data_IF_821677695533
#
_entry.id   IF_821677695533
#
_cell.length_a   1.000
_cell.length_b   1.000
_cell.length_c   1.000
_cell.angle_alpha   90.00
_cell.angle_beta   90.00
_cell.angle_gamma   90.00
#
_symmetry.space_group_name_H-M   'P 1'
#
loop_
_entity.id
_entity.type
_entity.pdbx_description
1 polymer ?
#
# COMPACT_ATOMS: atom_id res chain seq x y z
N UNK A 1 -13.86 3.07 19.85
CA UNK A 1 -13.37 2.27 18.80
C UNK A 1 -13.16 1.19 19.20
N UNK A 2 -14.06 -0.06 18.88
CA UNK A 2 -13.88 -1.18 19.37
C UNK A 2 -12.34 -1.88 18.85
N UNK A 3 -11.04 -1.77 19.25
CA UNK A 3 -9.74 -2.03 18.39
C UNK A 3 -9.48 -3.27 17.52
N UNK A 4 -10.87 -3.56 17.05
CA UNK A 4 -10.75 -5.09 16.06
C UNK A 4 -10.16 -4.66 14.42
N UNK A 5 -8.80 -5.33 14.44
CA UNK A 5 -8.14 -5.16 13.12
C UNK A 5 -9.36 -5.25 11.73
N UNK A 6 -9.75 -4.25 10.78
CA UNK A 6 -10.43 -4.22 9.40
C UNK A 6 -10.08 -5.08 8.64
N UNK A 7 -8.15 -5.18 8.22
CA UNK A 7 -8.18 -5.56 7.30
C UNK A 7 -6.74 -6.64 7.98
N UNK A 8 -6.50 -7.99 7.42
CA UNK A 8 -5.37 -8.61 7.20
C UNK A 8 -4.79 -8.84 6.14
N UNK A 9 -3.72 -8.85 6.63
CA UNK A 9 -2.83 -8.67 5.21
C UNK A 9 -1.62 -9.96 5.20
N UNK A 10 -1.65 -10.90 4.42
CA UNK A 10 -0.48 -11.64 4.25
C UNK A 10 0.33 -11.80 2.82
N UNK A 11 1.49 -12.02 3.30
CA UNK A 11 2.77 -11.77 2.25
C UNK A 11 2.87 -13.84 2.08
N UNK A 12 3.17 -13.59 0.36
CA UNK A 12 3.42 -14.98 0.28
C UNK A 12 4.81 -15.64 -0.26
N UNK A 13 5.69 -16.55 0.55
CA UNK A 13 7.02 -16.27 1.00
C UNK A 13 7.75 -17.12 -0.24
N UNK A 14 7.24 -17.90 -1.13
CA UNK A 14 7.60 -18.19 -2.49
C UNK A 14 7.70 -17.41 -3.93
N UNK A 15 7.74 -16.49 -3.73
CA UNK A 15 8.07 -15.86 -4.87
C UNK A 15 9.07 -14.76 -5.23
N UNK A 16 9.91 -14.36 -6.20
CA UNK A 16 10.92 -13.53 -6.50
C UNK A 16 10.23 -12.02 -6.18
N UNK A 17 8.91 -11.80 -6.69
CA UNK A 17 8.75 -10.48 -6.13
C UNK A 17 7.66 -9.97 -5.04
N UNK A 18 7.64 -9.70 -4.12
CA UNK A 18 6.76 -9.11 -2.70
C UNK A 18 5.26 -9.31 -3.43
N UNK A 19 4.40 -10.62 -3.28
CA UNK A 19 2.94 -10.29 -3.03
C UNK A 19 2.12 -10.72 -1.71
N UNK A 20 1.48 -9.71 -1.49
CA UNK A 20 0.49 -9.43 -0.53
C UNK A 20 -0.81 -9.72 -0.46
N UNK A 21 -1.77 -10.47 -0.16
CA UNK A 21 -3.30 -10.59 0.12
C UNK A 21 -3.86 -9.75 1.06
N UNK A 22 -4.78 -8.88 0.66
CA UNK A 22 -5.56 -7.81 1.97
C UNK A 22 -6.80 -9.01 2.21
N UNK A 23 -7.26 -9.71 3.55
CA UNK A 23 -8.34 -10.10 3.66
C UNK A 23 -9.35 -9.02 4.80
N UNK A 24 -10.87 -9.07 4.58
CA UNK A 24 -11.55 -8.11 5.48
C UNK A 24 -11.97 -9.08 6.80
N UNK A 25 -11.45 -8.44 7.67
CA UNK A 25 -11.24 -8.93 9.47
C UNK A 25 -9.89 -9.32 10.12
N UNK A 26 -10.15 -10.01 10.75
CA UNK A 26 -8.98 -10.70 11.67
C UNK A 26 -7.58 -11.35 10.78
N UNK A 27 -8.51 -11.95 9.94
CA UNK A 27 -7.50 -13.39 9.49
C UNK A 27 -7.62 -13.52 7.92
N UNK A 28 -6.99 -14.73 7.52
CA UNK A 28 -6.98 -14.85 6.16
C UNK A 28 -8.68 -15.71 6.09
N UNK A 29 -9.50 -16.13 6.60
CA UNK A 29 -11.12 -16.77 6.33
C UNK A 29 -11.77 -15.81 6.17
N UNK A 30 -11.36 -14.64 6.32
CA UNK A 30 -12.19 -13.76 5.74
C UNK A 30 -12.32 -12.99 4.68
N UNK A 31 -13.02 -12.20 3.85
CA UNK A 31 -12.79 -12.42 2.20
C UNK A 31 -12.03 -11.31 1.83
N UNK A 32 -11.32 -12.26 0.71
CA UNK A 32 -10.42 -11.83 0.07
C UNK A 32 -10.83 -10.30 -0.72
N UNK A 33 -9.98 -9.12 -0.48
CA UNK A 33 -10.19 -7.89 -0.80
C UNK A 33 -9.43 -7.38 -2.04
N UNK A 34 -8.22 -7.32 -1.77
CA UNK A 34 -6.97 -6.95 -2.64
C UNK A 34 -5.79 -8.02 -2.63
N UNK A 35 -5.11 -7.56 -3.94
CA UNK A 35 -3.54 -7.78 -3.85
C UNK A 35 -2.80 -6.80 -4.48
N UNK A 36 -1.70 -7.04 -3.51
CA UNK A 36 -1.35 -5.54 -3.99
C UNK A 36 0.70 -6.81 -4.60
N UNK A 37 1.17 -6.71 -5.55
CA UNK A 37 2.06 -6.95 -6.30
C UNK A 37 3.04 -5.77 -6.43
N UNK A 38 4.79 -6.15 -5.82
CA UNK A 38 5.66 -5.52 -6.49
C UNK A 38 5.94 -5.73 -7.93
N UNK A 39 6.59 -4.96 -8.66
CA UNK A 39 7.21 -4.25 -9.84
C UNK A 39 8.62 -4.47 -9.81
N UNK A 40 8.97 -5.17 -10.55
CA UNK A 40 10.59 -4.86 -10.95
C UNK A 40 10.86 -3.10 -11.38
N UNK A 41 11.67 -3.15 -10.82
CA UNK A 41 12.12 -1.79 -10.89
C UNK A 41 13.58 -1.65 -10.43
N UNK A 42 14.70 -0.66 -11.79
CA UNK A 42 15.93 -0.38 -11.32
C UNK A 42 16.19 0.65 -10.31
N UNK A 43 15.11 1.41 -10.86
CA UNK A 43 15.62 2.79 -9.34
C UNK A 43 14.22 3.45 -9.07
N UNK A 44 12.98 2.73 -9.15
CA UNK A 44 11.79 3.43 -8.61
C UNK A 44 11.15 2.06 -7.88
N UNK A 45 9.93 2.65 -6.85
CA UNK A 45 9.64 1.37 -5.75
C UNK A 45 8.28 1.90 -6.49
N UNK A 46 7.78 0.28 -7.16
CA UNK A 46 6.44 0.64 -7.85
C UNK A 46 5.79 -0.99 -7.93
N UNK A 47 4.40 -0.92 -7.34
CA UNK A 47 3.30 -1.59 -6.44
C UNK A 47 2.27 -1.54 -7.49
N UNK A 48 1.19 -2.66 -8.66
CA UNK A 48 0.21 -2.86 -8.94
C UNK A 48 -0.62 -3.41 -7.65
N UNK A 49 -1.88 -2.67 -7.30
CA UNK A 49 -3.01 -2.89 -6.49
C UNK A 49 -4.19 -3.63 -7.20
N UNK A 50 -4.60 -4.78 -7.10
CA UNK A 50 -6.18 -5.34 -8.24
C UNK A 50 -6.91 -5.50 -6.89
N UNK A 51 -8.24 -5.16 -6.99
CA UNK A 51 -9.40 -5.19 -5.78
C UNK A 51 -10.63 -5.35 -7.03
N UNK A 52 -11.21 -6.23 -6.17
CA UNK A 52 -12.53 -6.47 -6.90
C UNK A 52 -14.00 -5.81 -6.45
N UNK A 53 -13.49 -5.02 -5.11
CA UNK A 53 -14.09 -4.16 -4.23
C UNK A 53 -13.73 -2.11 -5.00
N UNK A 54 -12.32 -2.41 -5.12
CA UNK A 54 -12.20 -0.59 -4.90
C UNK A 54 -11.80 -0.33 -6.23
N UNK A 55 -11.20 -1.59 -7.16
CA UNK A 55 -10.57 -1.27 -8.12
C UNK A 55 -9.18 -1.79 -8.40
N UNK A 56 -8.86 -1.13 -9.59
CA UNK A 56 -7.34 -1.02 -9.55
C UNK A 56 -7.05 0.17 -9.15
N UNK A 57 -5.18 -0.16 -8.58
CA UNK A 57 -4.32 0.94 -8.58
C UNK A 57 -3.15 0.87 -8.77
N UNK A 58 -2.12 1.98 -8.98
CA UNK A 58 -0.77 1.96 -9.46
C UNK A 58 -0.37 2.86 -8.14
N UNK A 59 0.56 2.15 -7.33
CA UNK A 59 1.45 3.06 -6.34
C UNK A 59 2.92 3.25 -7.02
N UNK A 60 3.23 4.46 -6.93
CA UNK A 60 4.42 4.55 -7.56
C UNK A 60 5.61 5.47 -6.72
N UNK A 61 6.34 5.49 -6.25
CA UNK A 61 7.71 5.52 -5.21
C UNK A 61 8.60 6.40 -6.16
N UNK A 62 9.26 7.08 -5.04
CA UNK A 62 10.70 7.54 -5.32
C UNK A 62 11.77 6.43 -4.82
N UNK A 63 12.78 6.87 -5.70
CA UNK A 63 14.42 5.40 -4.76
C UNK A 63 14.14 5.61 -3.24
N UNK A 64 14.17 6.22 -2.63
CA UNK A 64 14.33 6.46 -1.10
C UNK A 64 13.35 5.81 -0.53
N UNK A 65 12.36 6.02 -0.99
CA UNK A 65 10.39 5.30 -0.42
C UNK A 65 10.50 6.54 0.75
N UNK A 66 10.34 7.71 0.74
CA UNK A 66 10.06 8.80 0.97
C UNK A 66 8.87 9.55 0.56
N UNK A 67 8.21 9.21 -0.88
CA UNK A 67 7.10 9.69 -1.19
C UNK A 67 6.85 8.84 -1.83
N UNK A 68 5.68 8.50 -1.76
CA UNK A 68 4.75 7.49 -2.69
C UNK A 68 3.23 8.17 -3.19
N UNK A 69 3.04 7.60 -4.47
CA UNK A 69 1.83 8.56 -4.98
C UNK A 69 0.53 7.20 -5.45
N UNK A 70 -0.33 7.04 -5.30
CA UNK A 70 -1.49 6.53 -5.40
C UNK A 70 -2.45 6.50 -6.82
N UNK A 71 -2.36 5.85 -8.16
CA UNK A 71 -3.19 6.19 -8.76
C UNK A 71 -3.82 5.40 -9.24
N UNK A 72 -5.34 6.21 -9.49
CA UNK A 72 -6.58 5.41 -10.19
C UNK A 72 -6.00 4.41 -11.20
N UNK A 73 -6.42 2.40 -11.67
CA UNK A 73 -6.10 2.50 -12.65
C UNK A 73 -4.68 1.52 -12.37
N UNK A 74 -4.36 0.97 -13.58
CA UNK A 74 -2.88 0.50 -13.98
C UNK A 74 -1.57 1.11 -14.20
N UNK A 75 -1.46 2.66 -13.92
CA UNK A 75 -0.12 2.99 -14.78
C UNK A 75 -0.33 4.52 -13.80
N UNK A 76 1.01 5.60 -13.71
CA UNK A 76 0.51 6.57 -13.16
C UNK A 76 0.11 7.92 -13.95
N UNK A 77 -1.02 7.81 -15.10
CA UNK A 77 -1.56 8.37 -15.92
C UNK A 77 -3.28 8.38 -15.44
N UNK A 78 -3.25 7.57 -14.35
CA UNK A 78 -4.77 7.43 -13.84
C UNK A 78 -4.58 9.30 -12.88
N UNK A 79 -6.13 9.64 -12.31
CA UNK A 79 -6.46 10.18 -11.02
C UNK A 79 -5.87 9.36 -10.07
N UNK A 80 -4.70 10.87 -9.39
CA UNK A 80 -4.30 10.70 -8.17
C UNK A 80 -5.59 10.83 -6.96
N UNK A 81 -5.35 9.37 -5.99
CA UNK A 81 -5.98 9.11 -5.56
C UNK A 81 -5.46 9.27 -3.75
N UNK A 82 -4.69 8.83 -3.58
CA UNK A 82 -4.09 9.51 -2.26
C UNK A 82 -2.40 9.78 -2.70
N UNK A 83 -1.82 10.53 -1.89
CA UNK A 83 -0.06 10.83 -1.34
C UNK A 83 -0.16 10.31 -0.19
N UNK A 84 1.53 9.62 -0.13
CA UNK A 84 2.39 9.57 1.58
C UNK A 84 3.82 10.03 1.38
N UNK A 85 3.90 11.09 2.37
CA UNK A 85 4.96 11.89 2.52
C UNK A 85 5.68 11.53 3.94
N UNK A 86 6.83 11.06 3.68
CA UNK A 86 7.68 10.90 4.58
C UNK A 86 8.52 11.90 5.29
N UNK A 87 8.13 12.87 6.12
CA UNK A 87 9.09 13.58 6.60
C UNK A 87 10.21 13.35 7.34
N UNK A 88 11.35 13.65 6.82
CA UNK A 88 12.49 13.57 7.22
C UNK A 88 12.97 14.68 7.93
N UNK A 89 12.94 14.57 9.38
CA UNK A 89 12.68 15.18 10.77
C UNK A 89 13.47 14.05 11.65
N UNK A 90 14.26 14.79 12.28
CA UNK A 90 14.68 13.57 13.87
C UNK A 90 13.98 13.32 14.34
N UNK A 91 12.71 13.37 14.23
CA UNK A 91 11.73 12.08 14.73
C UNK A 91 11.40 11.47 12.92
N UNK A 92 11.61 10.31 13.50
CA UNK A 92 11.92 9.53 11.64
C UNK A 92 9.90 9.07 11.98
N UNK A 93 9.12 8.89 12.32
CA UNK A 93 7.95 8.57 12.67
C UNK A 93 6.76 9.36 12.03
N UNK A 94 7.27 10.16 11.52
CA UNK A 94 5.79 11.27 10.71
C UNK A 94 5.13 10.81 9.72
N UNK A 95 4.67 10.86 8.83
CA UNK A 95 3.82 10.57 7.72
C UNK A 95 3.11 11.59 7.91
N UNK A 96 2.53 12.17 6.75
CA UNK A 96 2.01 12.82 5.90
C UNK A 96 0.75 12.10 4.99
N UNK A 97 -0.24 11.72 4.99
CA UNK A 97 -1.26 10.84 4.47
C UNK A 97 -2.59 11.70 3.59
N UNK A 98 -2.26 11.48 2.37
CA UNK A 98 -3.60 12.84 1.92
C UNK A 98 -4.90 11.61 1.22
N UNK A 99 -5.70 11.57 1.58
CA UNK A 99 -6.61 10.17 0.85
C UNK A 99 -8.06 10.89 0.52
N UNK A 100 -8.41 11.29 -0.72
CA UNK A 100 -9.73 11.34 -1.42
C UNK A 100 -10.56 10.39 -0.49
N UNK A 101 -11.58 11.28 -0.06
CA UNK A 101 -12.85 10.34 0.66
C UNK A 101 -13.06 9.83 0.08
N UNK A 102 -13.74 8.89 0.92
CA UNK A 102 -14.45 7.64 1.03
C UNK A 102 -14.08 6.01 0.82
N UNK A 103 -12.79 6.25 0.44
CA UNK A 103 -11.65 4.83 0.90
C UNK A 103 -10.41 4.93 1.84
N UNK A 104 -10.76 5.08 2.94
CA UNK A 104 -9.98 5.92 3.93
C UNK A 104 -9.15 4.37 5.14
N UNK A 105 -9.94 3.79 5.10
CA UNK A 105 -9.43 2.27 5.76
C UNK A 105 -8.58 1.53 4.51
N UNK A 106 -9.04 1.38 3.62
CA UNK A 106 -8.17 0.40 2.51
C UNK A 106 -6.81 1.45 2.32
N UNK A 107 -7.17 2.55 2.03
CA UNK A 107 -6.16 3.27 1.62
C UNK A 107 -5.04 3.58 3.01
N UNK A 108 -5.23 3.40 3.79
CA UNK A 108 -4.50 3.71 5.24
C UNK A 108 -3.87 2.17 5.28
N UNK A 109 -4.40 0.63 4.78
CA UNK A 109 -3.98 -0.53 4.91
C UNK A 109 -2.70 -0.44 3.52
N UNK A 110 -3.13 0.22 2.84
CA UNK A 110 -2.19 0.15 1.73
C UNK A 110 -0.83 0.83 2.16
N UNK A 111 -0.61 2.02 3.27
CA UNK A 111 0.18 2.74 3.15
C UNK A 111 1.15 2.00 4.56
N UNK A 112 0.87 0.92 5.46
CA UNK A 112 1.31 -0.07 6.11
C UNK A 112 1.99 -0.68 5.26
N UNK A 113 1.46 -1.67 3.92
CA UNK A 113 1.77 -2.48 3.37
C UNK A 113 3.42 -1.52 2.56
N UNK A 114 3.13 -0.12 2.47
CA UNK A 114 3.93 -0.10 1.74
C UNK A 114 5.47 0.39 2.71
N UNK A 115 5.36 0.86 3.71
CA UNK A 115 5.98 0.75 5.08
C UNK A 115 6.77 -0.31 4.70
N UNK A 116 5.68 -1.50 5.10
CA UNK A 116 6.70 -3.30 5.57
C UNK A 116 7.19 -3.54 4.53
N UNK A 117 6.98 -2.97 3.07
CA UNK A 117 8.00 -3.77 2.13
C UNK A 117 9.32 -2.71 1.40
N UNK A 118 9.36 -1.54 2.07
CA UNK A 118 10.10 -0.55 1.99
C UNK A 118 11.00 0.19 2.94
N UNK A 119 10.53 -0.23 4.15
CA UNK A 119 10.76 0.83 5.18
C UNK A 119 11.26 0.36 6.58
N UNK A 120 11.43 -1.42 6.60
CA UNK A 120 11.98 -2.56 7.53
C UNK A 120 13.48 -2.36 7.20
N UNK A 121 13.27 -1.72 8.64
CA UNK A 121 14.82 -1.45 9.11
C UNK A 121 15.39 -2.83 9.64
N UNK A 122 16.89 -3.16 9.21
CA UNK A 122 17.63 -4.11 9.21
C UNK A 122 18.02 -3.66 10.72
#
# INVERSE_FOLDING_TARGET
IDGTPMYFVRQKMFRLLPRLDIYRGVDKDGQHVATVKAKFSLFRKKCSVHSEQYGEFYIYGNIFAWDFSIYAGNNADGELVATINKKISRIADTYDINILAGKEGFMLTLCIIIDYLYQKKH
#
